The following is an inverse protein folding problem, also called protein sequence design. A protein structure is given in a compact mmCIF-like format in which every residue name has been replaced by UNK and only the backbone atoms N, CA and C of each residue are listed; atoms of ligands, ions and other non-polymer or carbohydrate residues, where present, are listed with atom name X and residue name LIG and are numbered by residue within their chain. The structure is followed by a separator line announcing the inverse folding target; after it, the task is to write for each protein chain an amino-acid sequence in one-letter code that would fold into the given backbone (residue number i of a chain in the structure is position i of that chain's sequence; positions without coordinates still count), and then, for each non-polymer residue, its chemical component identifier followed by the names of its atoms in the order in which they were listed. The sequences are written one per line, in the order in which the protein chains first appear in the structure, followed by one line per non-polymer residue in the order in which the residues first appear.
data_IF_068658355363
#
_entry.id   IF_068658355363
#
_cell.length_a   1.000
_cell.length_b   1.000
_cell.length_c   1.000
_cell.angle_alpha   90.00
_cell.angle_beta   90.00
_cell.angle_gamma   90.00
#
_symmetry.space_group_name_H-M   'P 1'
#
loop_
_entity.id
_entity.type
_entity.pdbx_description
1 polymer ?
#
# COMPACT_ATOMS: atom_id res chain seq x y z
N UNK A 1 24.21 40.95 68.09
CA UNK A 1 24.74 40.54 66.82
C UNK A 1 23.68 39.94 66.18
N UNK A 2 23.22 40.35 64.39
CA UNK A 2 22.01 39.91 63.98
C UNK A 2 22.38 39.39 63.04
N UNK A 3 21.89 37.66 62.81
CA UNK A 3 22.05 36.81 61.81
C UNK A 3 20.80 37.12 60.50
N UNK A 4 20.95 37.78 59.74
CA UNK A 4 20.11 37.65 57.96
C UNK A 4 20.07 36.64 57.57
N UNK A 5 18.83 36.06 58.08
CA UNK A 5 18.83 34.62 56.91
C UNK A 5 18.06 35.06 56.21
N UNK A 6 18.70 35.19 54.99
CA UNK A 6 18.25 35.30 53.60
C UNK A 6 17.00 33.68 53.09
N UNK A 7 16.23 34.19 52.78
CA UNK A 7 14.61 33.38 52.29
C UNK A 7 14.74 33.21 50.37
N UNK A 8 15.80 32.38 50.26
CA UNK A 8 15.76 31.53 48.31
C UNK A 8 14.14 31.77 48.48
N UNK A 9 13.53 32.18 47.29
CA UNK A 9 12.51 32.09 46.84
C UNK A 9 12.52 30.98 45.28
N UNK A 10 12.55 30.25 45.31
CA UNK A 10 12.51 29.12 43.49
C UNK A 10 11.54 29.33 42.98
N UNK A 11 11.08 30.11 42.41
CA UNK A 11 10.36 29.74 41.21
C UNK A 11 10.31 28.56 40.19
N UNK A 12 8.95 27.80 40.37
CA UNK A 12 8.98 27.06 39.76
C UNK A 12 8.00 27.15 38.35
N UNK A 13 8.72 27.86 37.32
CA UNK A 13 7.98 28.02 35.60
C UNK A 13 7.56 26.37 35.09
N UNK A 14 6.36 26.37 35.33
CA UNK A 14 5.65 25.10 34.69
C UNK A 14 5.86 24.98 33.12
N UNK A 15 6.42 24.93 32.66
CA UNK A 15 6.16 24.89 31.07
C UNK A 15 4.90 23.73 30.89
N UNK A 16 3.50 23.92 30.39
CA UNK A 16 2.78 23.49 30.07
C UNK A 16 3.14 23.11 28.61
N UNK A 17 3.37 21.97 28.22
CA UNK A 17 3.25 21.17 26.96
C UNK A 17 2.23 21.45 26.31
N UNK A 18 1.94 22.36 25.19
CA UNK A 18 0.93 22.15 24.37
C UNK A 18 1.36 21.15 23.79
N UNK A 19 0.34 19.97 23.75
CA UNK A 19 0.57 18.56 23.20
C UNK A 19 -0.28 18.84 21.72
N UNK A 20 0.54 19.75 20.41
CA UNK A 20 -0.36 19.57 19.15
C UNK A 20 -0.14 18.25 18.71
N UNK A 21 -1.90 17.78 18.95
CA UNK A 21 -1.86 16.50 18.32
C UNK A 21 -2.13 16.52 16.46
N UNK A 22 -1.02 16.85 16.07
CA UNK A 22 -1.34 17.21 15.10
C UNK A 22 -2.05 15.40 13.75
N UNK A 23 -3.24 15.70 13.18
CA UNK A 23 -4.09 14.11 13.05
C UNK A 23 -3.13 14.35 12.10
N UNK A 24 -2.96 13.36 11.47
CA UNK A 24 -2.45 12.85 10.55
C UNK A 24 -3.24 13.07 9.29
N UNK A 25 -2.37 14.23 8.14
CA UNK A 25 -3.08 13.95 7.09
C UNK A 25 -3.46 13.10 6.31
N UNK A 26 -4.56 12.57 5.52
CA UNK A 26 -4.97 11.71 4.79
C UNK A 26 -4.46 11.98 3.88
N UNK A 27 -3.29 10.90 3.62
CA UNK A 27 -2.20 11.11 2.54
C UNK A 27 -2.84 10.45 1.37
N UNK A 28 -4.06 9.49 1.11
CA UNK A 28 -4.65 8.86 0.25
C UNK A 28 -4.92 9.70 -0.79
N UNK A 29 -4.62 9.26 -2.15
CA UNK A 29 -4.69 10.00 -3.29
C UNK A 29 -6.66 10.51 -3.48
N UNK A 30 -6.81 11.51 -4.06
CA UNK A 30 -8.04 11.58 -4.27
C UNK A 30 -8.53 11.83 -5.92
N UNK A 31 -9.64 10.71 -5.88
CA UNK A 31 -9.54 10.13 -7.63
C UNK A 31 -10.67 11.14 -8.06
N UNK A 32 -10.24 12.07 -8.96
CA UNK A 32 -10.78 13.43 -9.54
C UNK A 32 -11.84 12.85 -10.63
N UNK A 33 -11.35 11.92 -11.69
CA UNK A 33 -12.04 11.62 -12.81
C UNK A 33 -12.39 10.22 -12.60
N UNK A 34 -13.79 9.83 -12.73
CA UNK A 34 -14.06 8.39 -13.10
C UNK A 34 -13.79 7.94 -14.11
N UNK A 35 -13.10 8.50 -15.44
CA UNK A 35 -12.82 7.95 -16.78
C UNK A 35 -11.60 7.09 -16.28
N UNK A 36 -11.31 5.67 -16.77
CA UNK A 36 -10.21 4.78 -17.01
C UNK A 36 -9.68 4.72 -18.25
N UNK A 37 -8.59 5.00 -18.45
CA UNK A 37 -8.26 4.28 -19.37
C UNK A 37 -8.39 3.47 -21.05
N UNK A 38 -8.46 4.04 -21.76
CA UNK A 38 -9.24 3.43 -22.78
C UNK A 38 -8.19 3.21 -24.17
N UNK A 39 -7.87 2.13 -24.46
CA UNK A 39 -7.98 0.68 -23.96
C UNK A 39 -7.54 0.58 -22.60
N UNK A 40 -8.28 -0.31 -21.63
CA UNK A 40 -7.36 -0.73 -20.49
C UNK A 40 -6.12 -1.03 -20.43
N UNK A 41 -5.51 -0.90 -19.61
CA UNK A 41 -4.01 -1.58 -19.52
C UNK A 41 -3.95 -3.60 -19.39
N UNK A 42 -2.70 -3.56 -19.73
CA UNK A 42 -2.57 -4.90 -19.88
C UNK A 42 -1.28 -5.32 -19.40
N UNK A 43 -1.21 -4.65 -17.68
CA UNK A 43 -0.31 -4.70 -16.80
C UNK A 43 0.66 -5.77 -16.47
N UNK A 44 0.32 -7.14 -16.95
CA UNK A 44 1.15 -8.70 -16.78
C UNK A 44 2.07 -9.23 -17.82
N UNK A 45 3.08 -8.77 -17.65
CA UNK A 45 4.21 -9.27 -18.51
C UNK A 45 3.96 -11.28 -18.27
N UNK A 46 3.26 -12.17 -19.04
CA UNK A 46 3.44 -13.31 -19.43
C UNK A 46 4.89 -13.97 -19.33
N UNK A 47 5.45 -13.39 -19.84
CA UNK A 47 7.12 -13.90 -20.23
C UNK A 47 8.07 -13.78 -18.58
N UNK A 48 7.46 -12.84 -18.33
CA UNK A 48 8.43 -12.35 -16.66
C UNK A 48 8.87 -13.46 -15.75
N UNK A 49 10.00 -13.43 -15.15
CA UNK A 49 10.60 -14.13 -14.00
C UNK A 49 9.95 -13.48 -13.06
N UNK A 50 8.33 -13.75 -12.79
CA UNK A 50 7.90 -13.32 -11.25
C UNK A 50 8.25 -12.95 -9.99
N UNK A 51 9.38 -14.46 -9.78
CA UNK A 51 10.25 -14.76 -8.66
C UNK A 51 11.06 -13.44 -8.77
N UNK A 52 12.20 -13.53 -9.60
CA UNK A 52 13.10 -12.02 -10.06
C UNK A 52 12.41 -11.12 -9.41
N UNK A 53 11.17 -10.62 -10.21
CA UNK A 53 10.39 -9.43 -9.89
C UNK A 53 10.54 -8.82 -8.78
N UNK A 54 9.65 -9.93 -7.73
CA UNK A 54 9.11 -10.13 -6.28
C UNK A 54 10.27 -9.32 -5.62
N UNK A 55 11.78 -10.29 -6.15
CA UNK A 55 13.03 -10.19 -5.20
C UNK A 55 13.19 -8.91 -5.32
N UNK A 56 13.23 -8.26 -6.33
CA UNK A 56 13.71 -6.60 -6.84
C UNK A 56 12.95 -5.83 -6.30
N UNK A 57 11.55 -6.23 -6.04
CA UNK A 57 11.04 -5.01 -5.29
C UNK A 57 10.63 -5.44 -3.94
N UNK A 58 11.22 -6.19 -3.16
CA UNK A 58 11.43 -6.31 -2.15
C UNK A 58 12.46 -5.69 -1.58
N UNK A 59 13.97 -5.72 -2.27
CA UNK A 59 15.18 -5.33 -1.97
C UNK A 59 15.02 -3.42 -2.40
N UNK A 60 14.53 -2.86 -3.19
CA UNK A 60 13.78 -1.86 -3.22
C UNK A 60 13.15 -1.42 -2.54
N UNK A 61 12.27 -1.43 -1.65
CA UNK A 61 11.18 -1.58 -0.59
C UNK A 61 12.06 -1.08 0.65
N UNK A 62 13.02 -2.59 0.82
CA UNK A 62 13.61 -2.21 1.89
C UNK A 62 14.55 -1.09 1.85
N UNK A 63 15.20 -1.17 0.46
CA UNK A 63 16.15 0.18 0.46
C UNK A 63 15.88 1.59 0.87
N UNK A 64 14.31 1.96 0.02
CA UNK A 64 13.68 2.74 0.21
C UNK A 64 12.75 3.14 1.17
N UNK A 65 12.26 2.47 2.19
CA UNK A 65 11.38 2.25 3.09
C UNK A 65 9.89 2.66 2.46
N UNK A 66 9.36 1.86 1.40
CA UNK A 66 8.10 1.88 1.08
C UNK A 66 7.54 0.52 1.17
N UNK A 67 6.28 0.21 0.77
CA UNK A 67 5.75 -0.83 1.06
C UNK A 67 6.18 -1.80 -0.42
N UNK A 68 5.46 -3.27 -0.32
CA UNK A 68 5.46 -3.48 -1.55
C UNK A 68 3.96 -3.98 -2.03
N UNK A 69 3.55 -3.95 -3.25
CA UNK A 69 2.28 -4.33 -3.56
C UNK A 69 2.38 -5.44 -4.76
N UNK A 70 2.48 -6.59 -4.11
CA UNK A 70 2.06 -8.00 -5.02
C UNK A 70 0.97 -8.03 -5.43
N UNK A 71 0.59 -7.59 -7.15
CA UNK A 71 -0.52 -8.15 -7.76
C UNK A 71 -0.92 -8.86 -8.53
N UNK A 72 -1.78 -10.38 -8.12
CA UNK A 72 -1.69 -11.19 -8.79
C UNK A 72 -2.93 -11.53 -9.25
N UNK A 73 -2.71 -11.67 -10.86
CA UNK A 73 -3.56 -11.43 -11.76
C UNK A 73 -3.01 -12.04 -13.13
N UNK A 74 -3.75 -11.26 -14.42
CA UNK A 74 -3.54 -11.91 -15.62
C UNK A 74 -4.26 -10.75 -16.89
N UNK A 75 -3.80 -10.55 -17.91
CA UNK A 75 -4.41 -9.54 -19.01
C UNK A 75 -5.46 -10.05 -18.91
N UNK A 76 -6.03 -11.72 -18.47
CA UNK A 76 -7.38 -11.56 -19.59
C UNK A 76 -8.24 -11.79 -18.38
N UNK A 77 -8.19 -10.78 -17.07
CA UNK A 77 -8.81 -10.78 -16.43
C UNK A 77 -9.45 -8.55 -16.36
N UNK A 78 -10.84 -8.84 -16.47
CA UNK A 78 -10.98 -7.81 -16.50
C UNK A 78 -10.96 -7.02 -15.04
N UNK A 79 -11.36 -7.52 -13.82
CA UNK A 79 -11.11 -7.00 -12.89
C UNK A 79 -9.15 -6.35 -12.44
N UNK A 80 -8.82 -7.31 -13.06
CA UNK A 80 -7.01 -6.86 -13.13
C UNK A 80 -6.42 -5.74 -13.44
N UNK A 81 -7.03 -5.40 -14.70
CA UNK A 81 -7.10 -4.37 -16.06
C UNK A 81 -7.98 -3.43 -15.32
N UNK A 82 -8.95 -3.14 -14.55
CA UNK A 82 -9.53 -1.75 -14.06
C UNK A 82 -8.64 -1.57 -12.87
N UNK A 83 -8.41 -2.72 -11.96
CA UNK A 83 -7.27 -2.23 -10.84
C UNK A 83 -6.52 -1.67 -11.56
N UNK A 84 -5.48 -2.01 -12.11
CA UNK A 84 -4.13 -1.46 -13.34
C UNK A 84 -5.21 -0.27 -13.08
N UNK A 85 -5.91 0.23 -14.35
CA UNK A 85 -6.18 1.69 -14.49
C UNK A 85 -6.63 2.47 -13.87
N UNK A 86 -7.06 2.01 -12.56
CA UNK A 86 -7.05 2.65 -11.54
C UNK A 86 -5.99 3.26 -10.58
N UNK A 87 -5.06 2.50 -10.89
CA UNK A 87 -3.51 3.01 -10.07
C UNK A 87 -2.41 3.39 -11.39
N UNK A 88 -2.93 3.44 -12.48
CA UNK A 88 -2.20 4.23 -13.98
C UNK A 88 -3.23 5.84 -13.93
N UNK A 89 -4.01 6.03 -13.09
CA UNK A 89 -4.80 7.09 -13.17
C UNK A 89 -3.47 8.27 -12.72
N UNK A 90 -3.89 9.33 -13.61
CA UNK A 90 -2.80 10.75 -13.19
C UNK A 90 -2.45 11.55 -11.69
N UNK A 91 -3.84 11.25 -10.77
CA UNK A 91 -3.74 11.66 -9.77
C UNK A 91 -3.45 11.01 -8.70
N UNK A 92 -3.71 9.18 -9.19
CA UNK A 92 -3.27 8.17 -8.01
C UNK A 92 -1.63 7.48 -8.78
N UNK A 93 -1.03 7.69 -9.71
CA UNK A 93 -0.34 6.95 -9.89
C UNK A 93 1.31 7.80 -9.04
N UNK A 94 1.39 9.02 -9.07
CA UNK A 94 2.21 9.57 -8.39
C UNK A 94 2.47 8.75 -6.46
N UNK A 95 0.98 8.84 -6.40
CA UNK A 95 0.89 8.26 -4.48
C UNK A 95 1.51 6.60 -5.02
N UNK A 96 1.08 6.15 -5.66
CA UNK A 96 1.18 4.54 -5.81
C UNK A 96 2.73 4.47 -5.71
N UNK A 97 3.60 4.97 -6.59
CA UNK A 97 4.89 5.42 -6.70
C UNK A 97 5.10 5.53 -5.63
N UNK A 98 4.99 6.64 -4.91
CA UNK A 98 5.81 7.19 -3.37
C UNK A 98 5.77 5.90 -2.41
N UNK A 99 4.66 5.30 -2.47
CA UNK A 99 4.18 4.54 -1.05
C UNK A 99 4.65 3.10 -1.83
N UNK A 100 4.46 2.69 -2.84
CA UNK A 100 4.67 1.20 -3.17
C UNK A 100 6.09 0.80 -4.18
N UNK A 101 6.74 -0.47 -4.02
CA UNK A 101 7.71 -0.87 -4.96
C UNK A 101 6.57 -1.97 -5.56
N UNK A 102 5.63 -2.69 -6.52
CA UNK A 102 4.68 -2.69 -7.15
C UNK A 102 5.68 -3.83 -8.16
N UNK A 103 4.98 -4.99 -7.95
CA UNK A 103 5.31 -6.31 -8.83
C UNK A 103 3.80 -6.91 -9.24
N UNK A 104 4.28 -6.96 -10.46
CA UNK A 104 2.33 -7.26 -11.54
C UNK A 104 2.73 -8.81 -11.56
N UNK A 105 2.11 -9.95 -10.95
CA UNK A 105 2.38 -11.20 -11.10
C UNK A 105 1.24 -12.34 -11.90
N UNK A 106 1.49 -12.13 -13.01
CA UNK A 106 0.84 -13.53 -13.91
C UNK A 106 0.54 -14.60 -13.92
N UNK A 107 -0.93 -15.10 -13.40
CA UNK A 107 -1.22 -16.33 -12.36
C UNK A 107 -1.79 -17.02 -13.61
N UNK A 108 -1.44 -16.60 -14.94
CA UNK A 108 -1.60 -18.08 -15.90
C UNK A 108 -2.69 -18.60 -15.80
N UNK A 109 -4.25 -18.30 -15.23
CA UNK A 109 -5.42 -18.71 -15.41
C UNK A 109 -4.99 -19.62 -14.17
N UNK A 110 -4.47 -19.12 -13.35
CA UNK A 110 -4.41 -19.87 -11.97
C UNK A 110 -3.87 -21.35 -12.74
N UNK A 111 -2.41 -21.21 -13.09
CA UNK A 111 -1.92 -22.54 -13.22
C UNK A 111 -0.29 -21.93 -13.43
N UNK A 112 0.09 -20.68 -13.03
CA UNK A 112 1.60 -20.64 -12.47
C UNK A 112 1.61 -19.00 -11.50
N UNK A 113 3.17 -19.44 -10.95
CA UNK A 113 3.44 -18.08 -9.96
C UNK A 113 2.39 -18.68 -8.66
N UNK A 114 1.71 -19.37 -8.48
CA UNK A 114 1.05 -19.18 -7.55
C UNK A 114 1.85 -19.80 -6.10
N UNK A 115 2.49 -20.32 -6.13
CA UNK A 115 3.29 -20.83 -4.74
C UNK A 115 4.37 -19.41 -4.45
N UNK A 116 4.01 -18.08 -5.42
CA UNK A 116 4.22 -16.88 -4.50
C UNK A 116 3.84 -16.51 -3.62
N UNK A 117 2.58 -16.47 -3.86
CA UNK A 117 1.43 -16.06 -3.13
C UNK A 117 1.22 -17.18 -1.42
N UNK A 118 1.33 -18.47 -1.78
CA UNK A 118 1.14 -19.32 -1.39
C UNK A 118 2.75 -19.20 0.04
N UNK A 119 3.83 -18.88 -0.16
CA UNK A 119 5.12 -18.14 0.62
C UNK A 119 4.45 -17.49 1.69
N UNK A 120 3.19 -16.61 1.38
CA UNK A 120 2.77 -15.75 2.55
C UNK A 120 1.45 -16.43 3.17
N UNK A 121 0.90 -17.46 2.86
CA UNK A 121 -0.14 -18.49 3.24
C UNK A 121 -1.50 -17.82 2.63
N UNK A 122 -1.42 -17.32 1.33
CA UNK A 122 -2.60 -16.91 0.44
C UNK A 122 -2.56 -18.10 -0.74
N UNK A 123 -4.08 -19.01 -0.73
CA UNK A 123 -4.40 -19.48 -1.95
C UNK A 123 -5.27 -18.76 -2.45
N UNK A 124 -4.60 -18.44 -3.91
CA UNK A 124 -5.40 -17.88 -4.91
C UNK A 124 -6.52 -18.60 -5.67
N UNK A 125 -7.67 -17.95 -4.83
CA UNK A 125 -9.13 -18.63 -5.56
C UNK A 125 -9.92 -17.63 -6.37
N UNK A 126 -9.41 -16.32 -6.03
CA UNK A 126 -9.90 -14.76 -6.88
C UNK A 126 -9.12 -14.36 -7.42
N UNK A 127 -9.06 -13.42 -8.82
CA UNK A 127 -8.08 -12.41 -8.94
C UNK A 127 -8.85 -11.00 -9.49
N UNK A 128 -8.17 -9.99 -9.17
CA UNK A 128 -6.85 -9.70 -8.19
C UNK A 128 -6.84 -10.27 -7.27
N UNK A 129 -5.74 -10.84 -6.62
CA UNK A 129 -5.30 -10.75 -5.14
C UNK A 129 -4.33 -9.99 -4.81
N UNK A 130 -4.60 -9.21 -3.90
CA UNK A 130 -3.19 -8.35 -3.88
C UNK A 130 -2.77 -8.90 -2.34
N UNK A 131 -1.37 -8.72 -2.53
CA UNK A 131 -0.63 -8.88 -0.82
C UNK A 131 0.15 -7.91 -0.79
N UNK A 132 0.11 -7.49 0.43
CA UNK A 132 0.93 -5.75 0.53
C UNK A 132 1.36 -5.84 1.72
N UNK A 133 3.71 -6.31 1.28
CA UNK A 133 3.94 -6.00 2.43
C UNK A 133 4.58 -4.93 2.94
N UNK A 134 4.85 -4.87 4.39
CA UNK A 134 5.73 -3.16 4.65
C UNK A 134 6.94 -3.74 4.59
N UNK A 135 7.99 -2.47 4.20
CA UNK A 135 9.73 -2.82 4.55
C UNK A 135 10.48 -3.64 4.94
N UNK A 136 9.71 -4.47 5.93
CA UNK A 136 10.88 -5.00 6.74
C UNK A 136 10.18 -7.05 5.78
N UNK A 137 9.01 -6.84 5.13
CA UNK A 137 8.66 -8.15 4.63
C UNK A 137 7.56 -8.74 4.80
N UNK A 138 6.62 -7.90 6.42
CA UNK A 138 5.29 -8.60 7.11
C UNK A 138 4.20 -8.13 5.71
N UNK A 139 3.51 -9.09 5.80
CA UNK A 139 2.19 -9.25 5.19
C UNK A 139 1.16 -8.64 6.39
N UNK A 140 0.37 -7.39 5.69
CA UNK A 140 -0.15 -6.15 6.46
C UNK A 140 -1.61 -6.35 6.02
N UNK A 141 -2.04 -6.77 4.92
CA UNK A 141 -3.25 -6.58 4.58
C UNK A 141 -3.97 -8.39 4.76
N UNK A 142 -3.62 -9.50 5.74
CA UNK A 142 -3.34 -10.81 5.64
C UNK A 142 -4.79 -11.22 5.81
N UNK A 143 -5.67 -10.81 6.05
CA UNK A 143 -7.52 -10.85 6.06
C UNK A 143 -8.11 -10.10 5.14
N UNK A 144 -7.32 -9.73 3.80
CA UNK A 144 -8.67 -9.68 2.77
C UNK A 144 -7.62 -8.74 1.53
N UNK A 145 -6.97 -10.54 0.77
CA UNK A 145 -5.88 -10.28 -0.02
C UNK A 145 -6.87 -10.18 -1.68
N UNK A 146 -8.36 -10.49 -1.52
CA UNK A 146 -9.10 -10.94 -2.45
C UNK A 146 -10.05 -9.62 -2.74
N UNK A 147 -9.97 -8.63 -1.63
CA UNK A 147 -11.02 -7.29 -1.54
C UNK A 147 -11.22 -6.79 -3.02
N UNK A 148 -10.27 -7.08 -3.46
CA UNK A 148 -10.37 -6.39 -5.08
C UNK A 148 -10.27 -7.03 -6.04
N UNK A 149 -10.70 -8.79 -5.92
CA UNK A 149 -11.40 -9.22 -7.23
C UNK A 149 -12.35 -9.20 -7.46
N UNK A 150 -13.53 -8.36 -7.26
CA UNK A 150 -14.57 -7.39 -8.05
C UNK A 150 -14.29 -6.00 -8.40
N UNK A 151 -13.64 -5.54 -8.83
CA UNK A 151 -12.93 -4.63 -9.03
C UNK A 151 -13.76 -3.39 -10.23
N UNK A 152 -14.65 -4.03 -10.96
CA UNK A 152 -15.11 -3.67 -11.90
C UNK A 152 -16.76 -3.51 -11.47
N UNK A 153 -16.97 -3.85 -10.12
CA UNK A 153 -18.52 -3.10 -9.13
C UNK A 153 -18.04 -2.14 -8.43
N UNK A 154 -16.59 -1.72 -8.35
CA UNK A 154 -16.07 -0.67 -7.46
C UNK A 154 -16.07 0.57 -7.75
N UNK A 155 -16.32 1.66 -7.26
CA UNK A 155 -15.90 3.14 -7.66
C UNK A 155 -14.54 3.38 -7.70
N UNK A 156 -14.04 3.79 -8.40
CA UNK A 156 -12.09 4.05 -8.27
C UNK A 156 -11.34 4.84 -6.80
N UNK A 157 -12.34 5.77 -6.52
CA UNK A 157 -11.90 6.14 -5.46
C UNK A 157 -12.14 4.97 -4.22
N UNK A 158 -12.86 4.20 -4.17
CA UNK A 158 -12.90 2.65 -3.28
C UNK A 158 -12.04 1.68 -3.48
N UNK A 159 -11.23 1.55 -4.67
CA UNK A 159 -10.15 0.79 -4.75
C UNK A 159 -8.78 1.43 -3.91
N UNK A 160 -9.11 2.75 -4.48
CA UNK A 160 -7.46 4.03 -3.79
C UNK A 160 -7.47 3.54 -2.35
N UNK A 161 -8.91 3.57 -1.49
CA UNK A 161 -9.26 3.88 -0.08
C UNK A 161 -8.51 2.55 0.41
N UNK A 162 -9.16 1.54 -0.29
CA UNK A 162 -8.80 0.13 0.21
C UNK A 162 -7.39 -0.06 0.31
N UNK A 163 -6.72 0.01 -1.22
CA UNK A 163 -5.06 -0.28 -0.98
C UNK A 163 -4.44 0.80 -0.16
N UNK A 164 -4.71 1.86 -0.30
CA UNK A 164 -3.79 2.91 0.67
C UNK A 164 -4.20 2.94 2.49
N UNK A 165 -5.49 2.03 2.67
CA UNK A 165 -6.02 2.06 3.78
C UNK A 165 -5.18 1.16 4.56
N UNK A 166 -4.71 -0.03 3.58
CA UNK A 166 -4.25 -1.15 4.20
C UNK A 166 -2.76 -0.39 5.15
N UNK A 167 -2.12 0.07 4.21
CA UNK A 167 -1.17 0.97 5.07
C UNK A 167 -1.08 1.87 5.76
N UNK A 168 -2.18 2.53 5.69
CA UNK A 168 -2.48 3.69 6.83
C UNK A 168 -2.59 3.14 8.47
N UNK A 169 -3.28 1.70 8.53
CA UNK A 169 -3.24 1.32 9.60
C UNK A 169 -1.97 0.49 10.04
N UNK A 170 -1.06 -0.07 9.51
CA UNK A 170 0.04 -0.59 9.91
C UNK A 170 1.13 -0.18 10.50
N UNK A 171 1.18 1.23 11.23
CA UNK A 171 2.22 1.78 12.24
C UNK A 171 1.23 1.97 13.49
#
# INVERSE_FOLDING_TARGET
MAAKTLLKIAAIAAIAALGLSGAAADTRPRVLSAALPTPLPLPYDEAADAKADVAAAIARAKANGKHVLLDFGGNWCPDCRILAGVLELDEVEGAVGETFEVAMIDVGRFKKNLDIAEAYGVKITAVPTVIILDPQGRFVNAGHPTALSNARAMKPQAIVDTIFGWVSTAN
#
